data_IF_093296927963
#
_entry.id   IF_093296927963
#
_cell.length_a   1.000
_cell.length_b   1.000
_cell.length_c   1.000
_cell.angle_alpha   90.00
_cell.angle_beta   90.00
_cell.angle_gamma   90.00
#
_symmetry.space_group_name_H-M   'P 1'
#
loop_
_entity.id
_entity.type
_entity.pdbx_description
1 polymer ?
#
# COMPACT_ATOMS: atom_id res chain seq x y z
N UNK A 1 -3.79 -2.48 -26.00
CA UNK A 1 -3.64 -3.84 -24.65
C UNK A 1 -3.89 -2.98 -23.85
N UNK A 2 -5.71 -3.59 -23.65
CA UNK A 2 -6.45 -3.28 -22.07
C UNK A 2 -5.98 -4.31 -21.00
N UNK A 3 -5.30 -3.11 -20.09
CA UNK A 3 -4.53 -3.58 -18.75
C UNK A 3 -5.59 -4.18 -18.09
N UNK A 4 -6.24 -5.15 -17.57
CA UNK A 4 -7.29 -5.33 -16.82
C UNK A 4 -6.69 -5.93 -15.22
N UNK A 5 -7.41 -4.51 -14.29
CA UNK A 5 -7.00 -4.50 -13.21
C UNK A 5 -6.94 -5.81 -12.90
N UNK A 6 -5.97 -6.44 -12.09
CA UNK A 6 -5.90 -7.72 -11.11
C UNK A 6 -6.49 -7.96 -10.21
N UNK A 7 -7.82 -8.32 -10.51
CA UNK A 7 -8.84 -8.43 -9.31
C UNK A 7 -8.86 -9.20 -8.54
N UNK A 8 -8.94 -8.82 -6.66
CA UNK A 8 -8.48 -9.01 -5.79
C UNK A 8 -8.84 -10.58 -5.65
N UNK A 9 -8.31 -11.83 -5.54
CA UNK A 9 -8.62 -12.32 -5.12
C UNK A 9 -9.47 -12.93 -4.39
N UNK A 10 -10.49 -13.81 -3.97
CA UNK A 10 -11.50 -14.17 -2.63
C UNK A 10 -10.16 -14.39 -1.63
N UNK A 11 -10.81 -14.11 -0.20
CA UNK A 11 -9.99 -13.47 0.89
C UNK A 11 -10.20 -12.51 2.00
N UNK A 12 -9.91 -12.96 3.23
CA UNK A 12 -10.16 -11.67 4.07
C UNK A 12 -9.13 -11.38 5.34
N UNK A 13 -8.94 -10.83 5.68
CA UNK A 13 -8.02 -10.42 7.04
C UNK A 13 -8.19 -9.13 7.24
N UNK A 14 -7.90 -9.16 8.81
CA UNK A 14 -7.42 -7.86 9.70
C UNK A 14 -5.98 -7.96 10.27
N UNK A 15 -6.10 -6.36 10.78
CA UNK A 15 -4.74 -5.87 11.10
C UNK A 15 -3.94 -6.54 11.93
N UNK A 16 -5.11 -7.47 13.12
CA UNK A 16 -4.36 -8.40 13.84
C UNK A 16 -4.21 -9.67 13.58
N UNK A 17 -4.21 -10.58 12.46
CA UNK A 17 -3.87 -11.43 11.80
C UNK A 17 -2.84 -10.90 11.12
N UNK A 18 -2.95 -9.40 10.44
CA UNK A 18 -1.88 -9.29 9.39
C UNK A 18 -0.20 -9.08 10.55
N UNK A 19 -0.61 -8.57 11.43
CA UNK A 19 0.57 -8.71 13.22
C UNK A 19 1.23 -10.16 12.87
N UNK A 20 0.39 -11.12 12.76
CA UNK A 20 0.75 -12.72 13.31
C UNK A 20 1.84 -13.10 12.10
N UNK A 21 0.87 -12.72 10.86
CA UNK A 21 1.39 -12.98 9.55
C UNK A 21 2.91 -12.73 9.07
N UNK A 22 3.05 -11.16 9.66
CA UNK A 22 4.37 -10.49 9.63
C UNK A 22 5.16 -11.20 10.26
N UNK A 23 4.94 -11.59 11.62
CA UNK A 23 6.02 -12.11 12.42
C UNK A 23 6.50 -13.83 11.98
N UNK A 24 5.44 -14.32 11.84
CA UNK A 24 5.16 -15.64 11.32
C UNK A 24 6.26 -15.91 9.99
N UNK A 25 5.99 -14.96 8.81
CA UNK A 25 6.55 -14.76 7.53
C UNK A 25 7.87 -14.26 7.65
N UNK A 26 8.19 -13.61 8.55
CA UNK A 26 10.09 -13.20 8.78
C UNK A 26 10.16 -11.51 7.96
N UNK A 27 8.81 -10.70 7.73
CA UNK A 27 9.05 -9.90 7.63
C UNK A 27 9.40 -8.42 8.06
N UNK A 28 9.89 -9.01 9.20
CA UNK A 28 10.69 -7.96 10.36
C UNK A 28 12.46 -8.00 10.19
N UNK A 29 12.46 -9.42 9.37
CA UNK A 29 14.13 -9.58 9.16
C UNK A 29 14.23 -8.54 8.51
N UNK A 30 13.19 -7.58 7.18
CA UNK A 30 14.17 -6.69 5.97
C UNK A 30 13.39 -5.53 6.92
N UNK A 31 12.31 -5.56 7.39
CA UNK A 31 11.83 -4.28 7.29
C UNK A 31 11.67 -3.75 9.02
N UNK A 32 12.21 -4.81 9.68
CA UNK A 32 12.33 -4.51 11.50
C UNK A 32 11.18 -4.75 11.74
N UNK A 33 10.44 -4.97 13.19
CA UNK A 33 10.27 -5.63 14.01
C UNK A 33 8.80 -4.71 13.81
N UNK A 34 8.84 -3.84 13.45
CA UNK A 34 7.58 -2.88 13.82
C UNK A 34 7.19 -1.94 12.52
N UNK A 35 7.90 -2.87 11.31
CA UNK A 35 7.72 -2.01 10.28
C UNK A 35 9.05 -0.71 9.97
N UNK A 36 10.13 -0.79 11.19
CA UNK A 36 11.22 0.61 10.86
C UNK A 36 12.29 -0.30 11.54
N UNK A 37 13.58 0.21 11.19
CA UNK A 37 14.78 -0.23 11.55
C UNK A 37 15.64 -1.63 11.18
N UNK A 38 15.06 -1.81 9.95
CA UNK A 38 15.52 -2.96 8.77
C UNK A 38 16.47 -2.37 7.91
N UNK A 39 16.76 -2.96 7.11
CA UNK A 39 17.72 -2.70 5.96
C UNK A 39 16.83 -2.84 4.46
N UNK A 40 15.06 -3.17 4.80
CA UNK A 40 14.86 -2.51 3.44
C UNK A 40 13.65 -1.02 3.95
N UNK A 41 13.03 -0.58 3.11
CA UNK A 41 12.67 0.07 3.10
C UNK A 41 11.60 0.26 4.02
N UNK A 42 11.26 1.45 4.94
CA UNK A 42 10.30 1.37 5.98
C UNK A 42 8.93 1.51 5.52
N UNK A 43 7.93 0.44 6.57
CA UNK A 43 6.65 0.14 6.33
C UNK A 43 5.71 1.36 7.14
N UNK A 44 6.22 1.94 8.27
CA UNK A 44 5.87 2.70 9.30
C UNK A 44 6.29 3.97 8.84
N UNK A 45 5.36 4.90 8.77
CA UNK A 45 5.81 6.58 8.66
C UNK A 45 6.08 6.77 10.07
N UNK A 46 6.89 7.38 10.50
CA UNK A 46 7.36 8.36 11.62
C UNK A 46 6.09 9.18 12.08
N UNK A 47 5.44 9.66 12.94
CA UNK A 47 4.38 10.78 13.84
C UNK A 47 4.89 12.09 12.62
N UNK A 48 4.09 12.57 11.85
CA UNK A 48 3.98 13.90 11.40
C UNK A 48 3.16 14.66 11.42
N UNK A 49 2.89 15.27 12.65
CA UNK A 49 1.74 15.92 13.01
C UNK A 49 1.48 17.07 12.12
N UNK A 50 0.86 17.57 11.76
CA UNK A 50 1.21 19.10 10.47
C UNK A 50 1.44 19.28 9.09
N UNK A 51 2.32 17.93 8.99
CA UNK A 51 2.90 18.00 7.45
C UNK A 51 2.18 18.09 6.59
N UNK A 52 2.21 17.87 5.70
CA UNK A 52 1.29 17.94 4.02
C UNK A 52 1.78 16.85 3.84
N UNK A 53 1.04 15.67 2.74
CA UNK A 53 0.89 14.57 2.48
C UNK A 53 2.18 14.66 1.55
N UNK A 54 2.41 15.68 0.71
CA UNK A 54 4.02 15.53 0.05
C UNK A 54 5.16 15.91 0.51
N UNK A 55 4.79 16.14 1.84
CA UNK A 55 6.31 16.31 2.77
C UNK A 55 6.59 15.15 3.62
N UNK A 56 5.16 13.93 3.75
CA UNK A 56 5.33 12.59 4.15
C UNK A 56 6.49 12.08 3.86
N UNK A 57 7.48 11.04 4.35
CA UNK A 57 7.70 9.94 4.45
C UNK A 57 7.10 9.54 3.23
N UNK A 58 7.84 8.90 2.20
CA UNK A 58 7.54 8.21 0.86
C UNK A 58 7.08 6.86 1.64
N UNK A 59 6.28 5.74 2.17
CA UNK A 59 5.97 5.11 2.52
C UNK A 59 4.84 4.74 1.80
N UNK A 60 4.58 3.57 1.13
CA UNK A 60 4.06 2.64 0.01
C UNK A 60 2.05 2.87 0.69
N UNK A 61 1.52 2.56 2.25
CA UNK A 61 0.47 2.73 2.45
C UNK A 61 0.01 3.65 3.18
N UNK A 62 1.31 5.01 2.72
CA UNK A 62 0.54 6.15 3.05
C UNK A 62 0.74 6.76 1.77
N UNK A 63 1.16 6.87 0.13
CA UNK A 63 1.53 7.47 -1.02
C UNK A 63 0.87 6.50 -1.82
N UNK A 64 -0.06 5.44 -1.32
CA UNK A 64 -0.77 4.64 -2.84
C UNK A 64 -2.09 5.54 -2.70
N UNK A 65 -2.05 5.82 -3.72
CA UNK A 65 -3.58 6.26 -4.16
C UNK A 65 -4.86 5.66 -3.69
N UNK A 66 -4.61 3.76 -4.45
CA UNK A 66 -5.70 3.32 -3.48
C UNK A 66 -4.69 2.28 -2.79
N UNK A 67 -5.77 1.78 -1.55
CA UNK A 67 -5.23 0.43 -1.43
C UNK A 67 -5.14 -0.82 -1.32
N UNK A 68 -5.67 -1.26 -2.62
CA UNK A 68 -5.85 -2.25 -3.68
C UNK A 68 -4.05 -2.12 -4.58
N UNK A 69 -3.33 -0.50 -4.52
CA UNK A 69 -2.67 -1.16 -4.77
C UNK A 69 -1.02 -1.52 -3.74
N UNK A 70 -1.60 -1.52 -2.32
CA UNK A 70 -0.42 -2.11 -1.59
C UNK A 70 -0.69 -3.35 -1.56
N UNK A 71 -2.37 -3.95 -1.42
CA UNK A 71 -2.91 -5.28 -1.47
C UNK A 71 -1.47 -5.98 -2.79
N UNK A 72 -1.36 -5.32 -3.85
CA UNK A 72 -0.96 -6.02 -4.97
C UNK A 72 0.14 -6.05 -5.09
N UNK A 73 1.19 -4.96 -4.66
CA UNK A 73 2.29 -5.00 -4.67
C UNK A 73 3.18 -6.24 -3.19
N UNK A 74 1.95 -6.14 -2.16
CA UNK A 74 2.45 -7.94 -0.94
C UNK A 74 2.23 -8.98 -2.03
N UNK A 75 1.25 -8.79 -2.74
CA UNK A 75 0.30 -10.46 -3.39
C UNK A 75 2.15 -10.85 -4.52
N UNK A 76 2.30 -9.92 -5.08
CA UNK A 76 3.59 -10.22 -6.43
C UNK A 76 4.75 -10.32 -5.83
N UNK A 77 5.26 -9.10 -5.08
CA UNK A 77 6.38 -8.79 -4.86
C UNK A 77 6.98 -9.12 -3.38
N UNK A 78 6.08 -9.83 -2.81
CA UNK A 78 6.89 -10.14 -1.14
C UNK A 78 6.24 -11.35 -0.82
N UNK A 79 6.86 -12.33 -0.27
CA UNK A 79 8.26 -11.85 0.37
C UNK A 79 9.58 -11.96 -0.75
N UNK A 80 10.25 -11.16 -0.80
CA UNK A 80 11.04 -11.21 -1.64
C UNK A 80 11.99 -12.19 -2.04
N UNK A 81 12.06 -13.00 -2.83
CA UNK A 81 12.80 -14.14 -3.25
C UNK A 81 11.85 -15.10 -2.69
N UNK A 82 10.50 -15.33 -2.36
CA UNK A 82 9.63 -15.82 -2.11
C UNK A 82 8.23 -15.33 -2.59
N UNK A 83 8.01 -14.80 -3.69
CA UNK A 83 7.19 -13.83 -4.23
C UNK A 83 6.20 -15.16 -4.77
N UNK A 84 4.52 -14.79 -4.23
CA UNK A 84 3.87 -15.44 -4.60
C UNK A 84 3.11 -16.84 -3.93
N UNK A 85 4.60 -16.91 -2.58
CA UNK A 85 3.97 -17.77 -1.72
C UNK A 85 2.80 -17.83 -0.67
N UNK A 86 2.33 -16.20 -0.31
CA UNK A 86 1.58 -15.94 0.86
C UNK A 86 0.31 -16.50 0.02
N UNK A 87 -0.87 -16.35 1.16
CA UNK A 87 -1.82 -16.85 0.63
C UNK A 87 -3.02 -16.19 0.33
N UNK A 88 -4.61 -15.52 -0.13
CA UNK A 88 -4.86 -14.55 -0.50
C UNK A 88 -5.41 -13.74 0.81
N UNK A 89 -5.68 -14.66 2.12
CA UNK A 89 -5.88 -14.30 3.55
C UNK A 89 -4.58 -13.51 3.68
N UNK A 90 -3.39 -13.82 3.92
CA UNK A 90 -2.23 -13.35 4.18
C UNK A 90 -2.32 -12.36 3.79
N UNK A 91 -2.08 -11.91 2.44
CA UNK A 91 -2.04 -11.09 1.47
C UNK A 91 -3.16 -9.85 2.06
N UNK A 92 -4.52 -9.67 2.14
CA UNK A 92 -5.35 -9.01 2.78
C UNK A 92 -4.86 -8.81 4.54
N UNK A 93 -4.08 -9.79 5.35
CA UNK A 93 -4.17 -9.40 6.40
C UNK A 93 -2.96 -8.73 6.91
N UNK A 94 -1.80 -9.01 5.83
CA UNK A 94 -0.72 -8.23 5.76
C UNK A 94 -1.49 -6.45 5.38
N UNK A 95 -1.62 -6.71 4.44
CA UNK A 95 -2.75 -5.03 3.62
C UNK A 95 -3.32 -4.34 4.75
N UNK A 96 -4.15 -4.87 5.60
CA UNK A 96 -4.63 -4.52 6.98
C UNK A 96 -3.82 -3.87 7.65
N UNK A 97 -2.85 -4.51 8.25
CA UNK A 97 -1.78 -4.18 9.39
C UNK A 97 -0.84 -3.24 8.49
N UNK A 98 -0.60 -2.90 7.50
CA UNK A 98 0.44 -2.13 7.10
C UNK A 98 -1.04 -0.69 6.96
N UNK A 99 -1.88 -0.89 6.58
CA UNK A 99 -2.57 0.22 6.79
C UNK A 99 -3.16 0.56 8.42
N UNK A 100 -3.03 -0.16 9.15
CA UNK A 100 -3.45 0.16 10.77
C UNK A 100 -2.01 0.60 11.26
N UNK A 101 -1.03 0.04 11.08
CA UNK A 101 0.08 0.91 12.10
C UNK A 101 0.65 2.06 11.20
N UNK A 102 -0.41 2.97 10.28
CA UNK A 102 -0.25 4.17 9.49
C UNK A 102 -1.42 4.94 9.78
N UNK A 103 -2.20 4.17 10.49
CA UNK A 103 -3.61 5.14 11.12
C UNK A 103 -4.53 5.17 10.12
N UNK A 104 -4.27 4.45 9.32
CA UNK A 104 -5.48 4.73 7.60
C UNK A 104 -6.91 4.39 7.97
N UNK A 105 -6.68 3.15 8.72
CA UNK A 105 -7.47 2.17 9.09
C UNK A 105 -7.89 1.38 10.86
N UNK A 106 -8.83 1.24 11.21
CA UNK A 106 -9.29 0.62 12.60
C UNK A 106 -8.67 -0.57 12.57
N UNK A 107 -8.02 -1.17 13.57
CA UNK A 107 -7.44 -2.69 13.75
C UNK A 107 -8.63 -4.05 13.64
N UNK A 108 -9.70 -3.45 13.71
CA UNK A 108 -10.62 -4.56 13.53
C UNK A 108 -11.28 -4.62 12.52
N UNK A 109 -10.94 -3.52 11.38
CA UNK A 109 -11.62 -3.46 10.37
C UNK A 109 -10.97 -4.79 9.60
N UNK A 110 -12.31 -5.83 9.19
CA UNK A 110 -11.69 -6.52 7.88
C UNK A 110 -11.89 -5.81 6.48
N UNK A 111 -10.44 -6.49 6.15
CA UNK A 111 -10.31 -6.12 4.64
C UNK A 111 -10.67 -7.40 3.83
N UNK A 112 -10.99 -7.32 2.71
CA UNK A 112 -11.98 -8.35 1.74
C UNK A 112 -12.08 -7.64 -0.21
N UNK A 113 -12.11 -8.38 -0.54
CA UNK A 113 -12.85 -8.15 -2.20
C UNK A 113 -13.43 -7.10 -2.01
N UNK A 114 -14.45 -6.44 -1.57
CA UNK A 114 -15.72 -5.47 -1.45
C UNK A 114 -15.25 -4.53 -0.61
N UNK A 115 -14.23 -4.64 0.44
CA UNK A 115 -13.72 -3.41 1.54
C UNK A 115 -12.37 -2.90 0.79
N UNK A 116 -11.70 -3.80 0.26
CA UNK A 116 -10.34 -2.99 0.15
C UNK A 116 -10.57 -1.59 -0.75
N UNK A 117 -11.51 -1.75 -1.82
CA UNK A 117 -11.25 -0.63 -3.09
C UNK A 117 -12.10 0.39 -2.11
N UNK A 118 -12.66 0.06 -1.11
CA UNK A 118 -13.43 1.46 -0.47
C UNK A 118 -12.57 2.35 0.26
N UNK A 119 -11.40 1.51 1.08
CA UNK A 119 -10.47 2.24 1.57
C UNK A 119 -10.47 3.72 1.11
N UNK A 120 -10.56 5.02 1.92
CA UNK A 120 -9.97 6.09 1.87
C UNK A 120 -8.47 5.93 1.84
N UNK A 121 -7.62 6.45 1.49
CA UNK A 121 -6.49 6.82 1.54
C UNK A 121 -6.07 7.99 1.88
N UNK A 122 -5.06 8.28 2.48
CA UNK A 122 -4.83 9.87 3.27
C UNK A 122 -3.95 10.95 1.96
N UNK A 123 -3.63 10.34 0.68
CA UNK A 123 -3.50 10.75 -0.03
C UNK A 123 -4.65 11.39 -1.05
N UNK A 124 -5.73 10.59 -1.10
CA UNK A 124 -7.41 11.15 -1.72
C UNK A 124 -6.81 11.27 -3.02
N UNK A 125 -7.47 12.29 -3.50
CA UNK A 125 -7.18 12.97 -5.01
C UNK A 125 -6.06 13.39 -5.30
N UNK A 126 -5.54 13.84 -4.17
CA UNK A 126 -4.11 14.77 -4.46
C UNK A 126 -2.93 13.95 -5.28
N UNK A 127 -3.40 13.04 -5.29
CA UNK A 127 -2.13 12.35 -6.05
C UNK A 127 -2.22 12.65 -7.83
N UNK A 128 -3.25 13.21 -7.96
CA UNK A 128 -3.28 13.14 -9.72
C UNK A 128 -2.57 14.98 -10.36
N UNK A 129 -2.45 15.82 -9.20
CA UNK A 129 -2.13 16.73 -9.16
C UNK A 129 -1.03 17.92 -8.38
N UNK A 130 0.65 18.08 -9.30
CA UNK A 130 1.12 19.36 -8.53
C UNK A 130 -0.15 20.14 -8.39
N UNK A 131 -0.08 21.72 -7.57
CA UNK A 131 -0.53 22.91 -7.78
C UNK A 131 -0.04 23.06 -8.65
N UNK A 132 1.72 23.23 -9.21
CA UNK A 132 2.21 23.87 -10.48
C UNK A 132 1.76 23.33 -11.38
N UNK A 133 1.23 22.11 -11.51
CA UNK A 133 1.25 21.26 -12.94
C UNK A 133 0.32 21.72 -13.87
N UNK A 134 0.77 22.12 -14.82
CA UNK A 134 -0.24 22.64 -16.33
C UNK A 134 -0.29 21.61 -17.15
N UNK A 135 -0.98 21.43 -17.80
CA UNK A 135 -0.85 20.33 -19.35
C UNK A 135 -0.53 20.80 -20.38
N UNK A 136 0.49 20.46 -20.27
CA UNK A 136 1.44 20.84 -21.78
C UNK A 136 0.75 20.77 -22.74
N UNK A 137 1.09 22.06 -23.49
CA UNK A 137 0.78 22.35 -24.92
C UNK A 137 1.06 20.81 -25.81
N UNK A 138 1.12 19.99 -26.95
CA UNK A 138 1.78 19.15 -27.54
C UNK A 138 2.40 20.23 -28.01
N UNK A 139 3.82 19.72 -28.54
CA UNK A 139 5.14 20.61 -29.28
C UNK A 139 5.19 20.13 -30.85
N UNK A 140 4.55 18.96 -31.06
CA UNK A 140 4.71 18.54 -32.62
C UNK A 140 3.21 17.96 -32.59
N UNK A 141 3.17 18.28 -33.85
CA UNK A 141 1.73 17.67 -33.94
C UNK A 141 1.88 15.71 -34.45
N UNK A 142 1.09 15.18 -34.27
CA UNK A 142 0.88 13.64 -34.25
C UNK A 142 1.80 12.87 -33.38
N UNK A 143 2.67 13.60 -32.20
CA UNK A 143 3.17 12.90 -31.14
C UNK A 143 2.14 12.59 -30.04
N UNK A 144 2.55 11.08 -29.67
CA UNK A 144 1.64 10.90 -28.93
C UNK A 144 1.91 11.73 -27.13
N UNK A 145 2.87 12.15 -26.88
CA UNK A 145 3.38 12.64 -25.92
C UNK A 145 3.16 14.12 -26.09
#
# INVERSE_FOLDING_TARGET
>A
MKVTPTRPSSGSGTAKEGAQVYAKKGCGGCHGPTGVGGLAPILKAPPAANADIWERPRVLPLRSPFATTVWDYINRAMPLGREGTLTADEVYALTAFLLYINDVIPEDQVLDQQSLPKVKMPIGDEFASLPEWKPRTRRLQGYPF
#
